data_IF_291773589882
#
_entry.id   IF_291773589882
#
_cell.length_a   1.000
_cell.length_b   1.000
_cell.length_c   1.000
_cell.angle_alpha   90.00
_cell.angle_beta   90.00
_cell.angle_gamma   90.00
#
_symmetry.space_group_name_H-M   'P 1'
#
loop_
_entity.id
_entity.type
_entity.pdbx_description
1 polymer ?
#
# COMPACT_ATOMS: atom_id res chain seq x y z
N UNK A 1 8.07 1.40 -33.16
CA UNK A 1 7.36 1.29 -32.18
C UNK A 1 6.61 -0.41 -32.75
N UNK A 2 7.42 -1.15 -31.67
CA UNK A 2 6.56 -2.35 -31.76
C UNK A 2 5.16 -2.16 -30.55
N UNK A 3 4.02 -2.27 -31.15
CA UNK A 3 3.07 -2.75 -30.33
C UNK A 3 3.32 -4.03 -29.53
N UNK A 4 3.52 -4.01 -28.55
CA UNK A 4 3.62 -5.30 -27.64
C UNK A 4 2.03 -5.40 -27.44
N UNK A 5 1.01 -6.59 -27.33
CA UNK A 5 -0.07 -7.01 -26.92
C UNK A 5 -0.31 -7.04 -25.35
N UNK A 6 -0.50 -6.81 -25.16
CA UNK A 6 -0.71 -7.08 -22.90
C UNK A 6 -1.13 -9.11 -23.48
N UNK A 7 -0.08 -9.44 -22.54
CA UNK A 7 -0.14 -10.88 -21.98
C UNK A 7 -1.89 -11.43 -21.84
N UNK A 8 -1.77 -10.47 -20.41
CA UNK A 8 -2.73 -10.75 -19.81
C UNK A 8 -4.21 -10.14 -19.89
N UNK A 9 -5.52 -11.09 -19.45
CA UNK A 9 -6.65 -10.68 -19.88
C UNK A 9 -7.27 -10.52 -18.97
N UNK A 10 -8.06 -9.40 -18.35
CA UNK A 10 -8.28 -8.14 -18.98
C UNK A 10 -6.82 -7.39 -18.71
N UNK A 11 -5.77 -6.23 -19.30
CA UNK A 11 -4.95 -5.94 -18.83
C UNK A 11 -5.17 -5.01 -17.84
N UNK A 12 -4.02 -4.30 -17.45
CA UNK A 12 -3.66 -3.44 -16.00
C UNK A 12 -4.46 -1.60 -16.66
N UNK A 13 -5.03 -1.25 -16.34
CA UNK A 13 -5.38 -0.03 -16.23
C UNK A 13 -4.00 0.69 -16.61
N UNK A 14 -4.05 1.32 -17.96
CA UNK A 14 -2.59 2.70 -18.34
C UNK A 14 -2.04 1.35 -18.59
N UNK A 15 -1.97 0.05 -18.85
CA UNK A 15 -0.67 -1.01 -19.47
C UNK A 15 0.52 -0.19 -20.42
N UNK A 16 1.42 -0.48 -20.18
CA UNK A 16 2.51 -0.13 -20.88
C UNK A 16 3.65 -1.49 -21.46
N UNK A 17 4.14 -2.37 -20.50
CA UNK A 17 4.75 -3.53 -21.05
C UNK A 17 4.33 -4.64 -19.97
N UNK A 18 4.46 -5.94 -20.05
CA UNK A 18 4.67 -7.19 -19.15
C UNK A 18 5.96 -6.91 -18.64
N UNK A 19 6.60 -7.86 -17.79
CA UNK A 19 7.81 -7.98 -16.95
C UNK A 19 8.21 -9.44 -17.52
N UNK A 20 9.49 -9.98 -17.21
CA UNK A 20 9.82 -11.30 -17.26
C UNK A 20 8.36 -12.28 -16.54
N UNK A 21 8.19 -13.29 -17.02
CA UNK A 21 7.90 -14.40 -16.48
C UNK A 21 8.66 -14.89 -15.39
N UNK A 22 8.39 -15.46 -13.91
CA UNK A 22 8.80 -16.18 -13.00
C UNK A 22 9.76 -17.55 -13.63
N UNK A 23 10.08 -18.28 -14.81
CA UNK A 23 10.09 -18.93 -15.46
C UNK A 23 11.92 -18.34 -16.40
N UNK A 24 11.80 -17.25 -16.26
CA UNK A 24 12.55 -16.28 -17.36
C UNK A 24 13.78 -15.83 -16.59
N UNK A 25 14.43 -15.53 -17.11
CA UNK A 25 16.14 -14.36 -16.12
C UNK A 25 15.48 -12.79 -16.23
N UNK A 26 16.01 -12.22 -14.97
CA UNK A 26 15.89 -10.92 -15.22
C UNK A 26 16.16 -10.01 -16.37
N UNK A 27 15.49 -9.25 -16.69
CA UNK A 27 16.02 -8.73 -17.75
C UNK A 27 17.01 -7.36 -17.81
N UNK A 28 16.88 -7.35 -16.19
CA UNK A 28 18.03 -6.06 -15.48
C UNK A 28 18.59 -6.60 -14.11
N UNK A 29 19.97 -6.72 -14.40
CA UNK A 29 20.45 -7.24 -13.32
C UNK A 29 20.34 -6.19 -11.79
N UNK A 30 19.97 -6.74 -10.81
CA UNK A 30 19.72 -5.88 -9.68
C UNK A 30 20.77 -4.74 -9.75
N UNK A 31 19.81 -3.41 -8.97
CA UNK A 31 20.95 -2.61 -9.04
C UNK A 31 20.95 -1.71 -7.93
N UNK A 32 21.74 -1.91 -6.39
CA UNK A 32 21.35 -1.38 -5.59
C UNK A 32 21.40 0.09 -4.85
N UNK A 33 21.79 0.61 -5.94
CA UNK A 33 21.82 2.34 -5.59
C UNK A 33 20.36 2.86 -5.88
N UNK A 34 19.44 2.20 -6.97
CA UNK A 34 18.24 2.36 -7.37
C UNK A 34 17.33 1.89 -6.31
N UNK A 35 17.33 1.23 -5.10
CA UNK A 35 16.98 0.54 -4.29
C UNK A 35 16.91 1.51 -2.87
N UNK A 36 16.50 2.09 -2.53
CA UNK A 36 16.45 3.25 -1.35
C UNK A 36 16.18 2.31 -0.09
N UNK A 37 15.92 0.93 -0.07
CA UNK A 37 15.17 0.60 1.27
C UNK A 37 16.17 -0.98 0.89
N UNK A 38 17.32 -1.03 2.21
CA UNK A 38 17.09 -2.77 1.84
C UNK A 38 16.24 -3.37 2.32
N UNK A 39 15.95 -5.01 2.19
CA UNK A 39 15.39 -5.87 2.05
C UNK A 39 14.77 -6.37 3.51
N UNK A 40 13.49 -6.43 3.67
CA UNK A 40 13.09 -6.54 5.49
C UNK A 40 13.78 -7.57 5.97
N UNK A 41 13.91 -8.84 5.41
CA UNK A 41 14.67 -10.29 6.11
C UNK A 41 15.31 -11.22 4.91
N UNK A 42 16.44 -11.36 4.39
CA UNK A 42 16.51 -12.32 3.50
C UNK A 42 17.62 -13.83 4.15
N UNK A 43 17.27 -14.45 3.97
CA UNK A 43 17.69 -16.26 4.34
C UNK A 43 17.97 -16.86 2.94
N UNK A 44 18.22 -17.86 3.10
CA UNK A 44 18.28 -19.00 2.33
C UNK A 44 16.66 -19.98 1.86
N UNK A 45 15.85 -19.44 3.00
CA UNK A 45 14.42 -19.97 2.59
C UNK A 45 13.93 -18.54 2.10
N UNK A 46 13.20 -17.82 2.69
CA UNK A 46 12.51 -16.25 2.18
C UNK A 46 13.09 -15.01 2.22
N UNK A 47 12.77 -14.34 1.41
CA UNK A 47 12.90 -12.60 0.99
C UNK A 47 11.73 -12.29 1.25
N UNK A 48 12.26 -11.36 2.09
CA UNK A 48 10.85 -9.85 2.37
C UNK A 48 11.16 -8.96 1.95
N UNK A 49 10.27 -8.34 1.27
CA UNK A 49 10.50 -7.12 0.91
C UNK A 49 9.48 -6.00 1.25
N UNK A 50 10.05 -5.20 1.59
CA UNK A 50 9.26 -3.43 1.95
C UNK A 50 8.61 -3.14 1.04
N UNK A 51 7.31 -3.39 1.12
CA UNK A 51 5.81 -2.11 0.31
C UNK A 51 5.39 -0.86 1.11
N UNK A 52 6.32 0.19 0.79
CA UNK A 52 5.53 1.17 1.49
C UNK A 52 4.04 1.97 0.84
N UNK A 53 2.93 1.10 1.31
CA UNK A 53 1.93 1.70 0.06
C UNK A 53 1.98 3.08 0.47
N UNK A 54 1.75 3.58 1.86
CA UNK A 54 1.53 5.19 2.20
C UNK A 54 2.62 5.87 2.58
N UNK A 55 3.18 6.52 1.92
CA UNK A 55 4.57 7.51 1.55
C UNK A 55 4.27 8.55 2.62
N UNK A 56 2.86 9.55 2.59
CA UNK A 56 2.74 10.92 3.20
C UNK A 56 2.06 10.69 4.64
N UNK A 57 2.33 9.35 5.53
CA UNK A 57 1.54 9.63 7.10
C UNK A 57 2.24 10.76 8.09
N UNK A 58 1.28 10.99 8.08
CA UNK A 58 1.54 12.51 9.55
C UNK A 58 0.35 13.77 8.90
N UNK A 59 0.52 13.63 7.33
CA UNK A 59 -0.42 14.73 6.81
C UNK A 59 -1.80 14.69 7.23
N UNK A 60 -2.48 13.61 7.20
CA UNK A 60 -4.06 13.01 7.56
C UNK A 60 -3.72 13.08 8.71
N UNK A 61 -2.69 13.01 9.68
CA UNK A 61 -3.19 12.92 11.59
C UNK A 61 -3.32 14.11 11.80
N UNK A 62 -2.24 15.54 10.71
CA UNK A 62 -2.63 16.72 11.52
C UNK A 62 -3.85 17.45 11.08
N UNK A 63 -4.35 16.90 9.59
CA UNK A 63 -5.17 17.70 9.00
C UNK A 63 -6.98 16.60 9.93
N UNK A 64 -6.43 15.84 10.27
CA UNK A 64 -7.84 15.15 11.73
C UNK A 64 -7.88 16.27 13.06
N UNK A 65 -6.65 16.66 13.43
CA UNK A 65 -6.67 17.54 14.35
C UNK A 65 -6.65 18.23 14.71
N UNK A 66 -7.03 19.54 13.19
CA UNK A 66 -7.16 20.70 12.87
C UNK A 66 -8.41 20.71 12.54
N UNK A 67 -9.49 19.57 12.31
CA UNK A 67 -10.67 19.58 11.43
C UNK A 67 -11.10 19.21 13.20
N UNK A 68 -11.04 18.13 14.06
CA UNK A 68 -11.83 18.10 15.09
C UNK A 68 -11.54 19.31 16.10
N UNK A 69 -10.52 19.83 16.57
CA UNK A 69 -10.59 20.36 16.94
C UNK A 69 -11.45 22.34 16.50
N UNK A 70 -11.45 22.58 15.37
CA UNK A 70 -12.23 23.20 14.95
C UNK A 70 -13.78 22.90 14.53
N UNK A 71 -14.52 21.86 14.93
CA UNK A 71 -15.72 21.04 14.67
C UNK A 71 -16.59 22.02 15.45
N UNK A 72 -16.10 22.47 16.83
CA UNK A 72 -17.16 23.11 17.94
C UNK A 72 -17.42 24.47 17.41
N UNK A 73 -16.34 25.19 16.61
CA UNK A 73 -16.11 26.77 16.02
C UNK A 73 -17.81 26.85 15.37
N UNK A 74 -18.47 26.39 14.64
CA UNK A 74 -20.18 26.48 13.78
C UNK A 74 -20.97 26.59 15.05
N UNK A 75 -20.56 25.81 16.48
CA UNK A 75 -21.59 25.93 17.22
C UNK A 75 -21.09 27.03 18.27
N UNK A 76 -20.08 27.68 18.27
CA UNK A 76 -20.00 28.51 18.72
C UNK A 76 -19.66 29.80 18.62
N UNK A 77 -20.60 30.15 17.18
CA UNK A 77 -20.32 31.01 16.46
C UNK A 77 -22.00 31.54 16.52
N UNK A 78 -22.99 30.74 16.69
CA UNK A 78 -24.12 30.26 17.52
C UNK A 78 -24.20 31.86 18.42
N UNK A 79 -23.30 31.55 19.25
CA UNK A 79 -23.06 33.28 20.22
C UNK A 79 -22.74 33.91 19.94
N UNK A 80 -22.47 34.29 18.95
CA UNK A 80 -21.67 35.72 18.43
C UNK A 80 -23.22 36.77 17.26
N UNK A 81 -24.16 36.17 17.24
CA UNK A 81 -25.30 36.64 16.35
C UNK A 81 -26.55 37.42 17.32
N UNK A 82 -26.27 38.37 16.93
CA UNK A 82 -27.73 39.16 17.53
C UNK A 82 -29.19 38.44 17.47
N UNK A 83 -29.72 38.62 18.85
CA UNK A 83 -31.16 37.96 18.49
C UNK A 83 -31.93 38.18 17.76
N UNK A 84 -32.00 39.12 17.45
CA UNK A 84 -32.64 39.51 16.22
C UNK A 84 -32.52 39.08 14.85
N UNK A 85 -31.12 38.69 14.35
CA UNK A 85 -31.27 38.11 13.58
C UNK A 85 -31.39 36.50 13.41
N UNK A 86 -31.13 35.95 14.61
CA UNK A 86 -31.61 34.61 15.04
C UNK A 86 -32.60 34.19 14.93
N UNK A 87 -33.91 34.47 15.50
CA UNK A 87 -35.15 34.39 15.84
C UNK A 87 -35.57 33.76 14.53
N UNK A 88 -35.92 34.92 13.16
CA UNK A 88 -36.13 34.61 12.24
C UNK A 88 -36.02 33.04 11.13
N UNK A 89 -34.38 32.75 11.19
CA UNK A 89 -33.44 31.47 11.36
C UNK A 89 -33.10 30.84 11.81
N UNK A 90 -34.02 30.57 12.70
CA UNK A 90 -33.73 29.68 14.17
C UNK A 90 -33.25 28.35 13.81
N UNK A 91 -33.57 28.18 12.90
CA UNK A 91 -33.78 26.21 12.68
C UNK A 91 -33.16 26.32 11.80
N UNK A 92 -32.83 26.99 10.84
CA UNK A 92 -32.20 26.64 9.81
C UNK A 92 -30.45 26.94 10.39
N UNK A 93 -30.06 27.71 11.13
CA UNK A 93 -28.97 27.91 11.76
C UNK A 93 -28.44 27.47 12.57
N UNK A 94 -29.87 26.69 13.34
CA UNK A 94 -29.18 25.46 14.14
C UNK A 94 -28.81 24.26 13.82
N UNK A 95 -29.88 23.75 12.60
CA UNK A 95 -29.60 22.54 11.56
C UNK A 95 -28.25 22.33 10.80
N UNK A 96 -27.94 23.28 10.75
CA UNK A 96 -26.57 24.36 9.59
C UNK A 96 -25.84 24.05 10.35
N UNK A 97 -25.33 24.60 11.39
CA UNK A 97 -24.16 24.62 12.81
C UNK A 97 -23.85 23.11 12.98
N UNK A 98 -25.09 22.34 13.62
CA UNK A 98 -25.16 20.96 13.98
C UNK A 98 -24.68 20.03 12.48
N UNK A 99 -25.24 20.57 12.04
CA UNK A 99 -24.41 19.45 10.43
C UNK A 99 -23.40 19.64 10.06
N UNK A 100 -22.79 21.24 10.36
CA UNK A 100 -21.63 21.07 10.24
C UNK A 100 -20.44 20.57 11.12
N UNK A 101 -21.04 20.77 11.99
CA UNK A 101 -20.09 20.00 13.67
C UNK A 101 -19.89 18.51 13.09
N UNK A 102 -21.17 18.05 12.79
CA UNK A 102 -21.23 16.44 12.59
C UNK A 102 -20.40 16.16 11.42
N UNK A 103 -20.11 17.10 10.33
CA UNK A 103 -19.76 16.56 9.31
C UNK A 103 -18.06 16.65 9.21
N UNK A 104 -17.60 17.90 9.89
CA UNK A 104 -16.39 17.90 10.35
C UNK A 104 -15.91 17.18 11.02
N UNK A 105 -16.33 16.85 11.88
CA UNK A 105 -15.94 15.43 13.39
C UNK A 105 -15.88 14.20 12.74
N UNK A 106 -17.05 13.56 11.28
CA UNK A 106 -16.84 12.67 11.19
C UNK A 106 -15.96 12.55 9.97
N UNK A 107 -14.97 14.28 9.02
CA UNK A 107 -14.16 13.97 8.28
C UNK A 107 -12.68 13.81 9.23
N UNK A 108 -12.92 14.72 10.37
CA UNK A 108 -11.57 14.56 11.08
C UNK A 108 -11.10 12.82 11.61
N UNK A 109 -12.31 11.96 11.74
CA UNK A 109 -12.40 10.73 12.00
C UNK A 109 -11.56 9.75 10.94
N UNK A 110 -12.47 10.40 10.09
CA UNK A 110 -12.05 9.27 8.54
C UNK A 110 -10.81 9.72 8.02
N UNK A 111 -9.85 11.19 8.46
CA UNK A 111 -8.83 11.36 7.87
C UNK A 111 -7.80 10.63 8.95
N UNK A 112 -8.50 11.01 10.67
CA UNK A 112 -7.51 10.00 11.23
C UNK A 112 -7.47 8.62 10.94
N UNK A 113 -8.54 8.16 10.96
CA UNK A 113 -8.51 6.34 10.67
C UNK A 113 -7.69 6.01 9.48
N UNK A 114 -7.86 6.71 7.93
CA UNK A 114 -6.75 6.55 6.89
C UNK A 114 -5.38 6.65 7.05
N UNK A 115 -5.13 7.78 8.06
CA UNK A 115 -3.48 7.58 8.70
C UNK A 115 -2.84 6.78 9.59
N UNK A 116 -3.43 6.32 10.65
CA UNK A 116 -3.49 5.44 11.80
C UNK A 116 -3.50 3.91 11.13
N UNK A 117 -4.83 3.47 10.73
CA UNK A 117 -5.17 2.40 11.23
C UNK A 117 -3.75 1.65 9.55
N UNK A 118 -3.55 1.86 8.56
CA UNK A 118 -2.92 1.05 7.72
C UNK A 118 -1.84 0.95 8.32
N UNK A 119 -1.65 -0.60 8.03
CA UNK A 119 -0.10 -1.11 9.17
C UNK A 119 1.34 -0.41 8.33
N UNK A 120 2.07 -0.18 9.06
CA UNK A 120 3.36 0.53 8.50
C UNK A 120 3.91 -0.34 7.08
N UNK A 121 4.21 -1.18 7.36
CA UNK A 121 4.50 -1.45 5.51
C UNK A 121 3.29 -2.79 5.28
N UNK A 122 3.20 -3.13 3.89
CA UNK A 122 2.42 -4.37 3.65
C UNK A 122 3.73 -5.50 2.55
N UNK A 123 4.25 -6.02 3.72
CA UNK A 123 5.69 -7.05 2.89
C UNK A 123 5.46 -7.79 2.34
N UNK A 124 6.24 -8.43 1.06
CA UNK A 124 5.66 -9.76 0.71
C UNK A 124 6.96 -10.41 0.49
N UNK A 125 6.24 -11.14 1.14
CA UNK A 125 7.56 -12.77 1.19
C UNK A 125 7.36 -13.39 0.19
N UNK A 126 9.15 -14.27 -0.23
CA UNK A 126 8.81 -14.66 -1.34
C UNK A 126 9.51 -16.38 -0.53
N UNK A 127 9.00 -17.13 -0.45
CA UNK A 127 9.96 -18.98 -0.39
C UNK A 127 10.07 -19.26 -1.31
N UNK A 128 11.45 -19.55 -1.03
CA UNK A 128 12.27 -19.97 -2.44
C UNK A 128 11.79 -21.96 -2.52
N UNK A 129 11.53 -22.57 -1.56
CA UNK A 129 11.63 -24.14 -1.28
C UNK A 129 10.23 -24.54 -1.43
N UNK A 130 9.11 -23.51 -0.82
CA UNK A 130 7.98 -23.58 -1.42
C UNK A 130 7.39 -23.47 -2.53
N UNK A 131 8.26 -22.19 -3.20
CA UNK A 131 7.27 -21.69 -4.59
C UNK A 131 6.39 -21.06 -4.05
N UNK A 132 5.85 -20.38 -3.26
CA UNK A 132 5.02 -19.51 -2.96
C UNK A 132 5.11 -18.34 -2.25
N UNK A 133 4.24 -17.03 -3.01
CA UNK A 133 4.44 -16.04 -1.95
C UNK A 133 3.35 -15.82 -1.39
N UNK A 134 3.75 -15.18 -0.26
CA UNK A 134 2.77 -14.52 1.21
C UNK A 134 2.50 -12.85 0.68
N UNK A 135 1.30 -12.94 0.85
CA UNK A 135 1.17 -10.86 0.59
C UNK A 135 0.46 -10.55 1.81
N UNK A 136 1.39 -9.79 2.45
CA UNK A 136 0.46 -8.81 3.37
C UNK A 136 0.06 -7.32 2.62
N UNK A 137 -1.60 -7.32 3.00
CA UNK A 137 -2.17 -5.93 2.13
C UNK A 137 -3.38 -5.74 3.31
N UNK A 138 -3.22 -3.97 3.38
CA UNK A 138 -4.25 -3.36 4.20
C UNK A 138 -5.60 -3.35 2.91
N UNK A 139 -6.60 -3.42 3.29
CA UNK A 139 -7.67 -3.54 2.53
C UNK A 139 -8.46 -2.13 3.00
N UNK A 140 -9.24 -1.33 2.41
CA UNK A 140 -10.11 -0.16 2.63
C UNK A 140 -10.80 0.25 1.61
N UNK A 141 -12.06 0.45 1.74
CA UNK A 141 -13.05 1.09 1.00
C UNK A 141 -13.58 2.21 1.53
N UNK A 142 -13.34 3.08 0.64
CA UNK A 142 -13.02 4.51 1.61
C UNK A 142 -14.87 5.49 1.53
N UNK A 143 -15.75 4.31 1.30
CA UNK A 143 -17.27 4.83 1.54
C UNK A 143 -17.77 3.96 2.75
N UNK A 144 -16.87 2.91 3.13
CA UNK A 144 -17.37 2.41 4.43
C UNK A 144 -16.13 2.14 5.64
N UNK A 145 -16.08 3.32 5.97
CA UNK A 145 -14.74 3.72 7.21
C UNK A 145 -15.12 3.34 8.60
N UNK A 146 -16.29 2.54 8.98
CA UNK A 146 -16.38 1.42 10.00
C UNK A 146 -16.76 0.23 9.85
N UNK A 147 -16.53 -0.45 8.73
CA UNK A 147 -16.70 -1.40 8.23
C UNK A 147 -15.64 -2.03 9.02
N UNK A 148 -15.83 -3.28 9.25
CA UNK A 148 -14.62 -4.72 9.86
C UNK A 148 -14.33 -5.01 8.49
N UNK A 149 -15.10 -5.64 7.93
CA UNK A 149 -15.23 -6.80 6.73
C UNK A 149 -14.13 -5.49 5.20
N UNK A 150 -14.75 -4.21 5.16
CA UNK A 150 -14.02 -3.38 4.46
C UNK A 150 -13.22 -2.88 4.50
N UNK A 151 -12.21 -2.94 5.98
CA UNK A 151 -11.10 -2.40 6.15
C UNK A 151 -10.32 -3.06 7.44
N UNK A 152 -9.24 -3.63 6.78
CA UNK A 152 -8.55 -4.30 7.66
C UNK A 152 -7.29 -5.18 6.76
N UNK A 153 -6.75 -5.94 7.64
CA UNK A 153 -5.20 -6.58 6.90
C UNK A 153 -5.88 -7.66 6.53
N UNK A 154 -5.99 -8.07 4.94
CA UNK A 154 -5.67 -9.43 4.61
C UNK A 154 -4.24 -10.36 4.16
N UNK A 155 -4.04 -11.58 4.48
CA UNK A 155 -2.75 -12.47 4.10
C UNK A 155 -2.62 -13.15 3.30
N UNK A 156 -2.31 -13.03 2.05
CA UNK A 156 -2.91 -14.10 0.81
C UNK A 156 -1.82 -14.49 0.60
N UNK A 157 -2.44 -16.04 0.12
CA UNK A 157 -1.38 -16.56 -0.52
C UNK A 157 -1.06 -17.24 -2.03
N UNK A 158 -0.13 -16.78 -2.85
CA UNK A 158 -0.04 -17.60 -4.30
C UNK A 158 0.81 -17.95 -4.61
N UNK A 159 0.84 -19.12 -5.54
CA UNK A 159 2.18 -19.77 -5.99
C UNK A 159 3.32 -19.00 -7.28
N UNK A 160 4.11 -18.83 -6.83
CA UNK A 160 5.06 -18.26 -7.78
C UNK A 160 4.64 -18.30 -8.97
N UNK A 161 4.70 -19.41 -9.59
CA UNK A 161 4.02 -19.98 -11.07
C UNK A 161 3.13 -19.14 -11.71
N UNK A 162 2.12 -18.78 -10.86
CA UNK A 162 0.92 -17.67 -11.28
C UNK A 162 1.06 -16.41 -10.78
N UNK A 163 2.05 -15.62 -11.05
CA UNK A 163 2.55 -14.37 -10.49
C UNK A 163 2.92 -13.69 -11.84
N UNK A 164 2.36 -12.77 -12.23
CA UNK A 164 2.90 -11.81 -13.64
C UNK A 164 3.14 -10.62 -13.15
N UNK A 165 4.29 -10.02 -13.38
CA UNK A 165 4.28 -8.42 -12.83
C UNK A 165 4.26 -7.54 -14.42
N UNK A 166 3.10 -6.66 -14.39
CA UNK A 166 3.31 -5.75 -15.23
C UNK A 166 3.45 -3.92 -14.88
N UNK A 167 4.30 -3.75 -16.19
CA UNK A 167 3.98 -1.68 -15.76
C UNK A 167 2.75 -1.35 -16.01
N UNK A 168 2.26 -0.66 -15.32
CA UNK A 168 1.17 0.57 -15.55
C UNK A 168 1.34 1.53 -15.36
N UNK A 169 0.63 2.72 -16.07
CA UNK A 169 0.28 3.75 -15.67
C UNK A 169 -0.37 4.74 -15.36
N UNK A 170 -0.87 4.90 -14.18
CA UNK A 170 -1.94 5.08 -13.84
C UNK A 170 -1.98 6.54 -13.00
N UNK A 171 -2.92 7.44 -13.39
CA UNK A 171 -3.46 8.96 -13.76
C UNK A 171 -3.24 9.06 -12.15
N UNK A 172 -2.21 9.98 -11.10
CA UNK A 172 -2.33 10.53 -10.02
C UNK A 172 -2.86 11.64 -10.08
N UNK A 173 -3.75 12.30 -9.09
CA UNK A 173 -4.01 13.76 -8.66
C UNK A 173 -2.64 14.35 -8.09
N UNK A 174 -1.49 14.72 -8.82
CA UNK A 174 -0.29 15.71 -8.02
C UNK A 174 -1.22 16.81 -9.29
N UNK A 175 -0.74 18.00 -8.29
CA UNK A 175 -1.82 19.06 -8.89
C UNK A 175 -0.78 19.66 -10.50
N UNK A 176 -0.36 18.99 -11.34
CA UNK A 176 0.42 19.20 -12.30
C UNK A 176 -0.14 18.13 -13.34
N UNK A 177 -1.18 17.24 -13.09
CA UNK A 177 -1.52 15.99 -13.83
C UNK A 177 -0.72 14.86 -14.16
N UNK A 178 0.39 14.18 -13.45
CA UNK A 178 1.32 13.37 -13.82
C UNK A 178 1.24 12.20 -13.76
N UNK A 179 1.31 11.28 -15.13
CA UNK A 179 1.23 10.04 -15.11
C UNK A 179 2.09 9.37 -13.95
N UNK A 180 1.76 8.76 -12.90
CA UNK A 180 2.32 7.67 -12.25
C UNK A 180 2.85 6.18 -12.33
N UNK A 181 3.65 6.06 -13.27
CA UNK A 181 4.00 4.93 -13.69
C UNK A 181 4.27 3.85 -12.18
N UNK A 182 3.44 2.71 -12.28
CA UNK A 182 3.73 1.80 -11.15
C UNK A 182 4.00 0.55 -11.74
N UNK A 183 4.10 -0.24 -10.38
CA UNK A 183 4.24 -2.12 -11.20
C UNK A 183 3.49 -2.70 -10.30
N UNK A 184 2.67 -3.04 -10.87
CA UNK A 184 1.72 -4.05 -10.22
C UNK A 184 2.02 -5.32 -10.43
N UNK A 185 1.49 -6.50 -9.76
CA UNK A 185 1.76 -8.06 -9.95
C UNK A 185 -0.33 -8.52 -9.70
N UNK A 186 -0.18 -9.22 -10.98
CA UNK A 186 -1.25 -10.04 -11.26
C UNK A 186 -1.04 -11.05 -10.98
N UNK A 187 -2.44 -11.90 -10.41
CA UNK A 187 -2.27 -12.95 -10.27
C UNK A 187 -3.22 -13.48 -10.92
N UNK A 188 -2.59 -14.81 -12.07
CA UNK A 188 -3.47 -15.32 -13.19
C UNK A 188 -4.04 -16.45 -12.62
N UNK A 189 -4.87 -17.44 -13.30
CA UNK A 189 -5.90 -18.63 -13.15
C UNK A 189 -4.61 -19.64 -13.49
N UNK A 190 -4.51 -20.36 -13.01
CA UNK A 190 -2.98 -21.38 -13.47
C UNK A 190 -3.71 -21.89 -14.97
N UNK A 191 -2.83 -21.91 -15.41
CA UNK A 191 -2.69 -22.67 -16.97
C UNK A 191 -3.01 -21.54 -18.16
N UNK A 192 -3.89 -20.29 -17.56
CA UNK A 192 -4.65 -19.05 -18.60
C UNK A 192 -4.02 -17.70 -18.53
N UNK A 193 -4.22 -16.79 -19.11
CA UNK A 193 -3.73 -15.50 -19.04
C UNK A 193 -4.96 -14.19 -18.04
N UNK A 194 -6.01 -15.43 -17.58
CA UNK A 194 -7.18 -14.80 -16.86
C UNK A 194 -6.47 -14.22 -15.81
N UNK A 195 -6.93 -12.83 -15.42
CA UNK A 195 -6.37 -12.61 -14.25
C UNK A 195 -7.28 -12.20 -13.35
N UNK A 196 -6.92 -13.25 -12.26
CA UNK A 196 -7.98 -13.37 -10.70
C UNK A 196 -8.10 -12.38 -9.85
N UNK A 197 -6.51 -11.44 -9.62
CA UNK A 197 -6.23 -10.01 -8.83
C UNK A 197 -5.32 -9.65 -8.76
N UNK A 198 -5.43 -8.41 -9.02
CA UNK A 198 -4.62 -7.62 -8.89
C UNK A 198 -3.58 -6.30 -7.96
N UNK A 199 -2.74 -6.37 -7.62
CA UNK A 199 -2.25 -5.43 -6.32
C UNK A 199 -1.10 -4.45 -6.87
N UNK A 200 -0.67 -3.71 -6.27
CA UNK A 200 0.51 -2.43 -6.44
C UNK A 200 1.74 -3.55 -6.07
N UNK A 201 2.65 -3.29 -6.68
CA UNK A 201 4.26 -3.79 -6.11
C UNK A 201 4.96 -2.22 -5.36
N UNK A 202 5.31 -1.76 -6.11
CA UNK A 202 6.38 -0.41 -6.34
C UNK A 202 5.64 0.62 -6.93
N UNK A 203 6.05 1.63 -6.24
CA UNK A 203 6.35 3.36 -6.98
C UNK A 203 7.84 3.28 -8.26
N UNK A 204 6.66 3.55 -9.30
CA UNK A 204 7.91 3.89 -9.84
C UNK A 204 8.38 2.62 -10.79
N UNK A 205 9.07 2.49 -11.85
CA UNK A 205 8.98 1.63 -13.10
C UNK A 205 10.33 1.38 -12.18
N UNK A 206 11.33 2.34 -12.59
CA UNK A 206 12.70 1.48 -12.11
C UNK A 206 12.91 0.62 -10.77
N UNK A 207 11.79 1.20 -9.58
CA UNK A 207 12.39 0.59 -8.66
C UNK A 207 11.34 -0.96 -8.36
N UNK A 208 10.47 -0.89 -9.55
CA UNK A 208 9.21 -2.58 -9.10
C UNK A 208 9.72 -3.30 -10.11
N UNK A 209 10.47 -2.59 -11.50
CA UNK A 209 11.48 -3.64 -12.24
C UNK A 209 12.68 -4.30 -11.42
N UNK A 210 13.45 -3.24 -10.95
CA UNK A 210 14.29 -3.90 -10.09
C UNK A 210 14.11 -4.82 -9.00
N UNK A 211 13.32 -4.71 -7.74
CA UNK A 211 12.23 -5.73 -6.98
C UNK A 211 12.06 -7.02 -7.61
N UNK A 212 11.34 -7.00 -9.15
CA UNK A 212 11.05 -8.31 -9.62
C UNK A 212 12.10 -8.75 -9.75
N UNK A 213 12.47 -8.23 -10.60
CA UNK A 213 14.43 -8.59 -10.95
C UNK A 213 15.13 -9.55 -9.67
N UNK A 214 15.14 -9.21 -8.28
CA UNK A 214 15.36 -9.55 -7.32
C UNK A 214 14.17 -10.48 -6.67
N UNK A 215 13.27 -10.65 -6.62
CA UNK A 215 12.32 -11.91 -6.71
C UNK A 215 12.96 -12.84 -7.40
N UNK A 216 12.72 -12.43 -8.90
CA UNK A 216 13.30 -13.44 -9.83
C UNK A 216 14.77 -14.07 -9.61
N UNK A 217 15.75 -13.51 -9.13
CA UNK A 217 17.16 -14.32 -8.88
C UNK A 217 16.86 -15.02 -7.64
N UNK A 218 16.36 -14.43 -7.04
CA UNK A 218 16.34 -15.09 -5.60
C UNK A 218 15.49 -16.47 -5.67
N UNK A 219 14.61 -16.53 -6.10
CA UNK A 219 13.59 -17.92 -6.63
C UNK A 219 14.06 -18.74 -7.14
N UNK A 220 14.75 -18.37 -8.47
CA UNK A 220 16.24 -19.36 -9.43
C UNK A 220 17.37 -19.74 -8.79
N UNK A 221 18.07 -19.03 -8.14
CA UNK A 221 19.30 -19.26 -7.67
C UNK A 221 19.55 -18.64 -6.54
N UNK A 222 18.64 -18.30 -5.89
CA UNK A 222 18.83 -18.07 -3.80
C UNK A 222 19.50 -16.61 -3.75
N UNK A 223 19.71 -16.84 -2.68
CA UNK A 223 20.46 -15.64 -1.86
C UNK A 223 21.96 -14.93 -2.50
N UNK A 224 22.50 -16.28 -2.79
CA UNK A 224 23.96 -15.73 -3.86
C UNK A 224 23.89 -14.94 -4.93
N UNK A 225 22.69 -14.75 -5.58
CA UNK A 225 22.28 -14.37 -6.54
C UNK A 225 21.87 -12.21 -6.83
N UNK A 226 21.74 -12.36 -5.32
CA UNK A 226 21.18 -11.16 -5.00
C UNK A 226 22.47 -10.19 -4.99
N UNK A 227 22.49 -9.22 -5.19
CA UNK A 227 23.70 -7.47 -5.25
C UNK A 227 23.63 -7.40 -3.89
N UNK A 228 24.87 -7.17 -3.44
CA UNK A 228 25.19 -6.90 -2.32
C UNK A 228 24.32 -5.44 -2.00
N UNK A 229 23.83 -5.28 -0.40
CA UNK A 229 23.09 -4.47 -0.22
C UNK A 229 23.83 -2.94 0.33
N UNK A 230 24.55 -1.68 -0.11
CA UNK A 230 25.24 -0.82 1.16
C UNK A 230 24.88 -1.06 2.48
N UNK A 231 23.27 -1.53 3.04
CA UNK A 231 23.16 -1.86 3.94
C UNK A 231 22.22 -2.45 4.47
N UNK A 232 22.76 -3.66 5.73
CA UNK A 232 22.28 -4.72 6.05
C UNK A 232 20.52 -4.39 5.82
N UNK A 233 20.27 -6.00 5.81
CA UNK A 233 18.42 -5.91 6.37
C UNK A 233 18.33 -5.37 7.53
N UNK A 234 16.99 -4.57 7.29
CA UNK A 234 16.41 -4.25 7.91
C UNK A 234 15.04 -4.49 8.57
N UNK A 235 14.41 -4.57 9.86
CA UNK A 235 12.77 -4.50 9.84
C UNK A 235 12.07 -3.22 9.49
N UNK A 236 11.53 -2.64 8.51
CA UNK A 236 10.95 -1.82 8.35
C UNK A 236 9.38 -1.66 8.89
N UNK A 237 8.73 -3.15 8.85
CA UNK A 237 7.73 -3.33 9.42
C UNK A 237 7.41 -2.41 10.72
N UNK A 238 8.62 -3.01 11.75
CA UNK A 238 8.20 -2.84 13.11
C UNK A 238 9.26 -2.53 13.45
N UNK A 239 9.85 -0.76 13.05
CA UNK A 239 11.04 -0.16 13.31
C UNK A 239 10.30 0.68 14.58
N UNK A 240 11.03 1.05 15.77
CA UNK A 240 10.31 2.16 16.67
C UNK A 240 11.12 3.14 16.17
N UNK A 241 10.19 3.84 15.59
CA UNK A 241 9.92 5.37 14.90
C UNK A 241 9.74 6.36 16.55
N UNK A 242 10.60 7.38 16.52
CA UNK A 242 11.25 8.09 17.54
C UNK A 242 10.02 9.27 17.28
N UNK A 243 10.45 10.27 15.82
CA UNK A 243 10.30 11.11 15.41
C UNK A 243 9.02 11.45 15.30
N UNK A 244 8.31 10.48 14.51
CA UNK A 244 7.03 10.57 13.45
C UNK A 244 6.00 10.08 14.53
N UNK A 245 5.03 10.41 14.95
CA UNK A 245 3.65 10.29 16.13
C UNK A 245 2.96 9.25 15.33
N UNK A 246 2.97 10.04 13.65
CA UNK A 246 1.93 9.10 12.80
C UNK A 246 2.30 7.48 12.67
N UNK A 247 3.84 7.62 12.29
CA UNK A 247 4.87 5.89 11.88
C UNK A 247 4.39 5.55 13.60
N UNK A 248 4.47 6.07 14.15
CA UNK A 248 4.96 5.33 15.98
C UNK A 248 3.11 4.61 16.07
N UNK A 249 2.27 5.48 15.91
CA UNK A 249 1.01 4.84 15.68
C UNK A 249 0.72 3.90 14.83
N UNK A 250 0.78 3.59 13.87
CA UNK A 250 0.63 2.41 12.89
C UNK A 250 0.52 1.06 13.78
N UNK A 251 0.02 -0.13 13.36
CA UNK A 251 -0.14 -0.96 13.64
C UNK A 251 1.37 -1.73 13.09
N UNK A 252 1.57 -2.32 14.21
CA UNK A 252 2.96 -2.93 13.60
C UNK A 252 2.41 -4.28 12.58
N UNK A 253 3.12 -5.00 12.10
CA UNK A 253 2.90 -6.14 10.56
C UNK A 253 2.83 -7.13 11.82
N UNK A 254 1.43 -8.09 11.45
CA UNK A 254 1.62 -9.58 12.41
C UNK A 254 0.75 -9.98 11.29
N UNK A 255 1.39 -11.27 11.24
CA UNK A 255 1.62 -12.23 10.19
C UNK A 255 0.30 -13.30 10.93
N UNK A 256 -0.64 -13.82 9.87
CA UNK A 256 -1.58 -15.30 10.99
C UNK A 256 -0.09 -15.98 11.31
N UNK A 257 -0.54 -16.79 12.43
CA UNK A 257 0.45 -17.81 13.14
C UNK A 257 0.81 -18.71 12.41
N UNK A 258 -0.26 -19.40 11.72
CA UNK A 258 0.12 -21.01 11.09
C UNK A 258 0.79 -20.06 9.31
N UNK A 259 0.56 -19.27 9.04
CA UNK A 259 1.46 -18.50 7.20
C UNK A 259 2.62 -17.96 7.56
N UNK A 260 2.73 -16.99 9.01
CA UNK A 260 4.24 -16.74 9.40
C UNK A 260 4.93 -18.07 9.56
N UNK A 261 4.66 -19.14 10.04
CA UNK A 261 5.30 -20.49 10.63
C UNK A 261 5.63 -20.99 9.41
N UNK A 262 4.78 -21.14 8.12
CA UNK A 262 4.63 -21.77 6.56
C UNK A 262 5.53 -20.72 5.55
N UNK A 263 5.57 -19.74 5.91
CA UNK A 263 6.33 -18.36 4.95
C UNK A 263 7.66 -18.62 5.56
N UNK A 264 8.30 -19.14 6.54
CA UNK A 264 9.40 -19.09 7.53
C UNK A 264 10.33 -20.63 7.18
N UNK A 265 9.39 -21.32 6.75
CA UNK A 265 9.76 -22.85 7.39
C UNK A 265 9.77 -23.09 5.67
N UNK A 266 10.81 -24.58 5.23
CA UNK A 266 10.91 -25.32 4.44
C UNK A 266 9.78 -26.61 4.47
N UNK A 267 9.47 -26.65 3.82
CA UNK A 267 8.62 -27.80 3.43
C UNK A 267 8.87 -29.46 3.75
#
# INVERSE_FOLDING_TARGET
>A
MFFTEPLLDPPAPGWKRDLPKPDQSPSIAPYPPVLPNPPNHLDSVYLDLPRSTVRTRGIGSWLAIAMIVMSPFPLMNWFSFPPDTQFPLFFAFTFGSLFLFITALWFGIYAWRMDVQPPLDEPIRFNRLRHKVYVYRFHHDGLRPFSRSAWGVRAEVYDWADLRAEVCSVYGPMGTGGLIESVSIAVVKPGTHLVIDRFHFAHGTMQGEMYWAMALSFMQQGPQALPQFPRPPRDWNNEDVSFNLARRLAPKVQWPADMDLESRTAP
#
